data_IF_507256977493
#
_entry.id   IF_507256977493
#
_cell.length_a   1.000
_cell.length_b   1.000
_cell.length_c   1.000
_cell.angle_alpha   90.00
_cell.angle_beta   90.00
_cell.angle_gamma   90.00
#
_symmetry.space_group_name_H-M   'P 1'
#
loop_
_entity.id
_entity.type
_entity.pdbx_description
1 polymer ?
#
# COMPACT_ATOMS: atom_id res chain seq x y z
N UNK A 1 8.85 25.30 20.65
CA UNK A 1 9.62 23.88 19.77
C UNK A 1 9.15 24.02 18.47
N UNK A 2 10.61 23.79 17.73
CA UNK A 2 10.33 24.11 16.44
C UNK A 2 10.06 22.82 15.65
N UNK A 3 9.53 22.42 14.50
CA UNK A 3 8.87 21.31 13.92
C UNK A 3 10.48 20.42 13.71
N UNK A 4 10.33 19.33 13.16
CA UNK A 4 11.41 18.74 12.58
C UNK A 4 11.16 19.18 11.44
N UNK A 5 12.67 19.80 10.85
CA UNK A 5 12.84 20.69 9.29
C UNK A 5 12.31 19.91 8.09
N UNK A 6 12.23 18.36 8.05
CA UNK A 6 11.69 17.33 7.34
C UNK A 6 10.64 17.83 7.07
N UNK A 7 9.71 17.97 8.40
CA UNK A 7 7.90 18.58 8.15
C UNK A 7 7.70 19.71 7.51
N UNK A 8 6.79 19.47 6.61
CA UNK A 8 6.58 20.94 5.86
C UNK A 8 4.96 21.20 5.86
N UNK A 9 4.22 22.30 6.85
CA UNK A 9 3.37 22.32 6.54
C UNK A 9 2.54 23.48 5.39
N UNK A 10 1.54 22.91 4.77
CA UNK A 10 0.95 23.65 3.80
C UNK A 10 -0.69 24.15 3.92
N UNK A 11 -1.05 23.45 4.68
CA UNK A 11 -2.51 24.23 4.98
C UNK A 11 -2.61 23.97 7.12
N UNK A 12 -2.81 24.40 7.71
CA UNK A 12 -3.50 24.57 9.38
C UNK A 12 -3.84 23.60 9.48
N UNK A 13 -4.37 22.56 9.36
CA UNK A 13 -5.26 21.63 9.46
C UNK A 13 -3.94 20.42 9.83
N UNK A 14 -2.72 20.63 9.18
CA UNK A 14 -1.79 19.65 9.37
C UNK A 14 -1.27 19.88 10.90
N UNK A 15 -1.16 21.05 11.38
CA UNK A 15 -0.72 20.68 12.50
C UNK A 15 -1.72 19.98 13.82
N UNK A 16 -3.00 19.84 13.73
CA UNK A 16 -3.79 19.31 14.06
C UNK A 16 -3.17 17.63 13.99
N UNK A 17 -2.51 17.10 12.96
CA UNK A 17 -2.37 15.55 12.94
C UNK A 17 -0.66 15.66 13.26
N UNK A 18 0.28 16.55 13.79
CA UNK A 18 1.46 16.10 14.00
C UNK A 18 1.60 16.11 15.23
N UNK A 19 2.50 15.58 15.77
CA UNK A 19 3.09 15.76 17.00
C UNK A 19 4.38 16.65 16.83
N UNK A 20 4.66 18.27 17.69
CA UNK A 20 5.67 19.03 17.41
C UNK A 20 6.84 18.38 17.62
N UNK A 21 6.69 17.70 18.46
CA UNK A 21 8.32 16.97 19.05
C UNK A 21 8.67 16.09 18.70
N UNK A 22 7.96 15.39 17.76
CA UNK A 22 8.62 14.43 16.93
C UNK A 22 9.47 14.25 16.06
N UNK A 23 10.59 13.26 15.66
CA UNK A 23 11.17 13.79 14.81
C UNK A 23 10.99 12.17 13.81
N UNK A 24 12.07 12.45 12.71
CA UNK A 24 11.76 11.13 11.27
C UNK A 24 12.98 10.47 12.16
N UNK A 25 12.73 9.55 12.48
CA UNK A 25 13.88 8.06 12.66
C UNK A 25 13.85 7.45 11.19
N UNK A 26 15.40 7.28 11.29
CA UNK A 26 16.05 6.11 10.19
C UNK A 26 16.18 4.94 10.87
N UNK A 27 15.31 3.86 10.77
CA UNK A 27 15.22 2.69 11.43
C UNK A 27 15.96 1.53 10.78
N UNK A 28 16.31 1.82 9.85
CA UNK A 28 16.80 0.91 9.08
C UNK A 28 17.44 1.15 7.32
N UNK A 29 18.31 0.31 6.99
CA UNK A 29 18.62 0.34 5.61
C UNK A 29 19.03 -0.85 5.23
N UNK A 30 18.76 -1.23 3.96
CA UNK A 30 19.80 -2.55 3.32
C UNK A 30 18.84 -3.16 2.15
N UNK A 31 17.53 -2.60 2.02
CA UNK A 31 16.45 -3.07 0.88
C UNK A 31 17.19 -2.61 -0.64
N UNK A 32 16.76 -3.44 -1.79
CA UNK A 32 17.04 -2.90 -2.74
C UNK A 32 15.87 -1.71 -3.32
N UNK A 33 14.58 -2.54 -2.92
CA UNK A 33 13.41 -1.38 -2.84
C UNK A 33 12.24 -2.17 -1.56
N UNK A 34 11.99 -1.31 -0.61
CA UNK A 34 11.35 -1.51 0.41
C UNK A 34 9.85 -1.58 0.14
N UNK A 35 9.05 -1.53 0.66
CA UNK A 35 7.35 -2.28 -0.05
C UNK A 35 6.15 -3.01 0.70
N UNK A 36 5.40 -2.61 0.42
CA UNK A 36 4.46 -3.26 1.15
C UNK A 36 4.22 -3.69 2.65
N UNK A 37 4.26 -3.04 3.37
CA UNK A 37 4.28 -2.34 4.81
C UNK A 37 3.21 -3.29 5.73
N UNK A 38 2.81 -4.07 6.58
CA UNK A 38 2.00 -3.90 7.22
C UNK A 38 2.33 -4.60 8.82
N UNK A 39 1.78 -3.80 9.86
CA UNK A 39 2.23 -4.28 10.83
C UNK A 39 1.21 -4.64 11.76
N UNK A 40 2.16 -5.58 13.03
CA UNK A 40 1.76 -7.03 13.64
C UNK A 40 1.13 -6.46 14.65
N UNK A 41 0.02 -6.20 15.14
CA UNK A 41 -0.07 -5.99 16.65
C UNK A 41 0.35 -7.07 17.97
N UNK A 42 -0.14 -7.82 17.40
CA UNK A 42 0.02 -9.11 18.55
C UNK A 42 1.84 -9.09 19.04
N UNK A 43 2.54 -8.99 17.41
CA UNK A 43 3.63 -8.91 18.04
C UNK A 43 4.71 -7.78 18.16
N UNK A 44 4.36 -6.76 17.57
CA UNK A 44 4.83 -5.31 18.06
C UNK A 44 5.76 -5.70 16.43
N UNK A 45 5.67 -6.25 15.23
CA UNK A 45 5.91 -6.30 14.14
C UNK A 45 5.97 -5.75 12.93
N UNK A 46 6.35 -5.03 12.48
CA UNK A 46 6.65 -4.13 10.66
C UNK A 46 7.18 -5.64 10.39
N UNK A 47 5.90 -5.99 9.15
CA UNK A 47 6.34 -7.30 8.08
C UNK A 47 6.63 -5.96 6.98
N UNK A 48 7.74 -6.39 6.11
CA UNK A 48 7.39 -5.50 4.76
C UNK A 48 8.61 -6.26 3.81
N UNK A 49 8.02 -6.05 2.39
CA UNK A 49 8.98 -6.80 1.16
C UNK A 49 10.32 -5.86 0.66
N UNK A 50 11.36 -6.53 0.85
CA UNK A 50 12.51 -6.55 -0.09
C UNK A 50 12.20 -7.12 -2.02
N UNK A 51 11.59 -6.33 -2.68
CA UNK A 51 11.52 -7.54 -3.89
C UNK A 51 12.04 -8.15 -4.49
N UNK A 52 13.73 -7.36 -4.97
CA UNK A 52 14.44 -7.65 -6.23
C UNK A 52 15.03 -8.76 -5.07
N UNK A 53 15.07 -8.47 -4.33
CA UNK A 53 16.02 -9.39 -3.05
C UNK A 53 15.10 -10.37 -2.94
N UNK A 54 13.71 -10.84 -3.24
CA UNK A 54 13.13 -12.16 -3.43
C UNK A 54 12.87 -11.88 -1.72
N UNK A 55 12.82 -11.79 -0.80
CA UNK A 55 12.37 -12.00 0.62
C UNK A 55 11.50 -10.72 1.40
N UNK A 56 11.07 -11.12 2.67
CA UNK A 56 10.16 -10.24 3.27
C UNK A 56 10.98 -9.89 4.52
N UNK A 57 10.92 -8.60 4.91
CA UNK A 57 11.94 -8.28 6.05
C UNK A 57 10.89 -8.33 7.44
N UNK A 58 11.53 -8.39 8.62
CA UNK A 58 10.73 -8.06 9.72
C UNK A 58 11.28 -7.12 10.36
N UNK A 59 10.94 -6.44 10.93
CA UNK A 59 11.32 -5.27 12.20
C UNK A 59 10.20 -5.40 13.57
N UNK A 60 11.42 -5.84 14.07
CA UNK A 60 11.05 -5.46 15.67
C UNK A 60 10.71 -4.84 16.79
N UNK A 61 9.68 -3.84 17.38
CA UNK A 61 9.19 -2.44 17.50
C UNK A 61 10.29 -2.48 18.91
N UNK A 62 10.64 -3.63 19.69
CA UNK A 62 10.51 -3.94 21.42
C UNK A 62 12.43 -3.75 21.00
N UNK A 63 12.84 -4.31 19.93
CA UNK A 63 14.08 -4.47 19.73
C UNK A 63 15.19 -3.47 18.72
N UNK A 64 14.03 -3.01 18.06
CA UNK A 64 14.90 -2.38 16.91
C UNK A 64 15.72 -2.71 15.97
N UNK A 65 15.43 -4.43 15.94
CA UNK A 65 15.89 -5.66 15.45
C UNK A 65 15.48 -5.13 13.55
N UNK A 66 15.87 -5.83 12.73
CA UNK A 66 15.40 -6.36 11.43
C UNK A 66 16.09 -7.37 11.08
N UNK A 67 15.06 -8.11 10.65
CA UNK A 67 15.45 -10.02 10.43
C UNK A 67 14.64 -10.09 9.40
N UNK A 68 15.02 -11.32 8.34
CA UNK A 68 14.45 -12.21 7.25
C UNK A 68 13.40 -12.54 8.05
N UNK A 69 11.73 -13.08 7.53
CA UNK A 69 10.64 -13.44 7.87
C UNK A 69 10.27 -14.47 6.86
N UNK A 70 10.81 -14.16 5.57
CA UNK A 70 10.23 -14.91 4.70
C UNK A 70 11.71 -15.15 3.37
N UNK A 71 12.25 -16.34 2.80
CA UNK A 71 13.17 -16.23 1.75
C UNK A 71 13.21 -17.42 0.98
N UNK A 72 13.17 -17.87 -0.03
CA UNK A 72 12.51 -16.88 -1.06
C UNK A 72 11.33 -16.24 -0.65
N UNK A 73 10.38 -15.06 -1.10
CA UNK A 73 9.62 -14.99 -0.06
C UNK A 73 8.29 -14.36 -2.13
N UNK A 74 8.65 -15.06 -3.18
CA UNK A 74 7.93 -15.01 -4.66
C UNK A 74 7.94 -13.59 -5.15
N UNK A 75 8.90 -13.14 -4.65
CA UNK A 75 8.78 -11.34 -4.81
C UNK A 75 7.74 -10.57 -4.17
N UNK A 76 7.54 -10.96 -3.39
CA UNK A 76 5.91 -10.22 -2.50
C UNK A 76 6.38 -9.31 -2.33
N UNK A 77 5.16 -8.11 -2.71
CA UNK A 77 4.90 -6.42 -2.86
C UNK A 77 4.32 -6.41 -1.54
N UNK A 78 2.60 -5.99 -1.79
CA UNK A 78 1.59 -5.56 -0.64
C UNK A 78 1.13 -6.83 0.47
N UNK A 79 1.32 -6.10 1.71
CA UNK A 79 0.99 -6.71 2.48
C UNK A 79 -0.42 -5.95 3.26
N UNK A 80 -1.57 -7.06 3.76
CA UNK A 80 -2.58 -6.75 4.85
C UNK A 80 -2.67 -7.66 5.76
N UNK A 81 -4.01 -7.20 6.84
CA UNK A 81 -4.05 -8.12 7.99
C UNK A 81 -5.77 -8.77 7.41
N UNK A 82 -5.57 -10.09 7.72
CA UNK A 82 -7.57 -10.03 7.78
C UNK A 82 -7.88 -9.73 9.02
N UNK A 83 -9.27 -10.03 8.87
CA UNK A 83 -10.49 -9.47 10.01
C UNK A 83 -9.44 -10.59 11.15
N UNK A 84 -8.87 -12.05 11.13
CA UNK A 84 -8.34 -12.84 12.20
C UNK A 84 -6.50 -12.80 12.18
N UNK A 85 -6.48 -11.54 11.72
CA UNK A 85 -4.96 -11.06 12.26
C UNK A 85 -3.79 -12.04 10.97
N UNK A 86 -4.61 -12.83 9.95
CA UNK A 86 -3.40 -13.45 9.54
C UNK A 86 -2.76 -12.29 8.17
N UNK A 87 -1.56 -12.65 7.89
CA UNK A 87 -1.16 -11.96 7.00
C UNK A 87 -1.73 -12.73 5.41
N UNK A 88 -2.07 -11.34 4.64
CA UNK A 88 -2.57 -11.87 2.80
C UNK A 88 -1.54 -10.64 2.48
N UNK A 89 -1.01 -11.33 1.15
CA UNK A 89 0.36 -10.83 0.60
C UNK A 89 0.13 -11.03 -0.99
N UNK A 90 0.26 -9.88 -1.52
CA UNK A 90 -0.07 -9.83 -3.03
C UNK A 90 1.52 -10.30 -3.70
N UNK A 91 1.51 -10.97 -4.53
CA UNK A 91 2.89 -11.51 -5.37
C UNK A 91 3.50 -11.02 -6.79
N UNK A 92 4.39 -10.60 -6.88
CA UNK A 92 4.77 -10.77 -8.32
C UNK A 92 4.84 -11.53 -8.83
N UNK A 93 6.31 -12.77 -8.38
CA UNK A 93 6.61 -14.03 -9.25
C UNK A 93 5.98 -14.98 -8.64
N UNK A 94 5.42 -14.91 -7.60
CA UNK A 94 3.63 -16.08 -7.30
C UNK A 94 2.58 -15.86 -8.58
N UNK A 95 2.50 -14.52 -8.92
CA UNK A 95 1.58 -14.02 -9.47
C UNK A 95 0.16 -14.76 -8.93
N UNK A 96 0.11 -14.54 -7.13
CA UNK A 96 -0.86 -14.99 -6.82
C UNK A 96 -1.40 -13.71 -5.56
N UNK A 97 -2.79 -14.10 -4.98
CA UNK A 97 -2.85 -13.50 -3.81
C UNK A 97 -3.02 -14.77 -2.81
N UNK A 98 -1.51 -14.76 -1.61
CA UNK A 98 -1.66 -15.74 -1.08
C UNK A 98 -1.95 -15.08 0.73
N UNK A 99 -1.89 -15.82 1.61
CA UNK A 99 -2.35 -15.86 3.37
C UNK A 99 -1.93 -17.12 4.14
N UNK A 100 -1.00 -16.28 4.88
CA UNK A 100 0.01 -17.28 6.23
C UNK A 100 -1.21 -17.21 7.05
N UNK A 101 -1.56 -18.72 6.79
CA UNK A 101 -3.37 -18.96 7.91
C UNK A 101 -1.77 -19.00 9.85
N UNK A 102 -2.78 -19.56 10.99
CA UNK A 102 -2.17 -19.27 11.91
C UNK A 102 -1.40 -20.95 12.26
N UNK A 103 -1.28 -21.94 11.60
CA UNK A 103 -0.40 -23.09 11.20
C UNK A 103 0.76 -22.62 10.90
N UNK A 104 1.53 -21.57 10.42
CA UNK A 104 2.30 -21.29 9.63
C UNK A 104 2.45 -21.56 7.91
N UNK A 105 1.25 -22.59 7.40
CA UNK A 105 0.96 -22.33 6.47
C UNK A 105 0.53 -21.41 4.90
N UNK A 106 1.58 -21.24 3.83
CA UNK A 106 1.46 -19.98 2.89
C UNK A 106 0.15 -20.86 2.16
N UNK A 107 -1.10 -20.91 1.81
CA UNK A 107 -2.26 -20.35 0.73
C UNK A 107 -2.14 -19.79 -0.21
N UNK A 108 -2.38 -20.25 -1.20
CA UNK A 108 -3.05 -19.58 -2.66
C UNK A 108 -4.64 -19.47 -2.27
N UNK A 109 -4.81 -17.67 -2.47
CA UNK A 109 -6.41 -17.36 -2.31
C UNK A 109 -6.80 -17.23 -4.01
N UNK A 110 -5.83 -16.82 -4.36
CA UNK A 110 -6.13 -16.20 -5.42
C UNK A 110 -4.70 -16.53 -6.66
N UNK A 111 -5.17 -16.97 -7.65
CA UNK A 111 -3.95 -16.97 -9.03
C UNK A 111 -4.73 -16.89 -10.23
N UNK A 112 -5.82 -16.68 -10.39
CA UNK A 112 -6.52 -16.86 -11.61
C UNK A 112 -7.40 -16.65 -12.03
N UNK A 113 -7.78 -15.66 -13.00
CA UNK A 113 -9.21 -14.94 -13.23
C UNK A 113 -9.57 -15.61 -14.91
N UNK A 114 -10.85 -16.07 -14.93
CA UNK A 114 -11.18 -16.71 -15.83
C UNK A 114 -10.41 -17.47 -16.77
N UNK A 115 -9.67 -18.29 -15.77
CA UNK A 115 -8.74 -19.44 -16.34
C UNK A 115 -7.20 -18.56 -16.57
N UNK A 116 -7.13 -17.85 -16.90
CA UNK A 116 -6.20 -16.76 -17.17
C UNK A 116 -5.11 -16.61 -15.98
N UNK A 117 -3.83 -16.46 -15.94
CA UNK A 117 -2.94 -15.77 -14.80
C UNK A 117 -3.08 -14.87 -14.42
N UNK A 118 -3.11 -14.67 -13.11
CA UNK A 118 -3.01 -13.33 -12.64
C UNK A 118 -1.99 -12.31 -13.34
N UNK A 119 -1.29 -11.00 -13.40
CA UNK A 119 0.04 -10.30 -13.65
C UNK A 119 1.13 -10.12 -12.65
N UNK A 120 1.01 -9.32 -11.59
CA UNK A 120 1.44 -9.73 -10.58
C UNK A 120 1.00 -8.57 -9.24
N UNK A 121 -0.02 -9.48 -8.72
CA UNK A 121 -0.51 -8.47 -7.92
C UNK A 121 0.34 -7.53 -6.72
N UNK A 122 0.11 -6.42 -6.58
CA UNK A 122 1.24 -5.83 -6.36
C UNK A 122 0.58 -5.11 -4.96
N UNK A 123 -0.76 -4.40 -4.36
CA UNK A 123 -0.90 -3.95 -3.75
C UNK A 123 -2.48 -4.52 -2.69
N UNK A 124 -2.83 -4.84 -1.58
CA UNK A 124 -3.70 -5.81 -0.88
C UNK A 124 -4.27 -5.15 -0.03
N UNK A 125 -5.89 -4.98 0.28
CA UNK A 125 -6.59 -4.88 1.32
C UNK A 125 -8.00 -5.47 1.95
N UNK A 126 -8.45 -5.67 3.09
CA UNK A 126 -9.33 -6.15 3.27
C UNK A 126 -10.32 -5.63 3.72
N UNK A 127 -11.37 -5.48 3.42
CA UNK A 127 -13.01 -5.00 3.48
C UNK A 127 -13.53 -5.53 4.99
N UNK A 128 -14.17 -4.67 5.78
CA UNK A 128 -14.94 -5.40 6.78
C UNK A 128 -16.08 -6.59 6.62
N UNK A 129 -16.03 -6.26 5.68
CA UNK A 129 -17.10 -8.05 5.09
C UNK A 129 -16.07 -9.33 4.42
N UNK A 130 -14.59 -9.21 4.93
CA UNK A 130 -14.21 -10.04 4.96
C UNK A 130 -13.66 -10.61 3.54
N UNK A 131 -13.77 -9.85 2.56
CA UNK A 131 -13.49 -9.25 1.12
C UNK A 131 -11.94 -9.22 1.12
N UNK A 132 -11.51 -9.68 0.15
CA UNK A 132 -10.06 -9.15 -0.29
C UNK A 132 -9.83 -8.52 -1.73
N UNK A 133 -9.65 -6.71 -1.58
CA UNK A 133 -9.31 -5.86 -3.11
C UNK A 133 -7.58 -6.07 -2.95
N UNK A 134 -7.34 -6.05 -4.04
CA UNK A 134 -6.17 -6.24 -4.90
C UNK A 134 -5.95 -5.44 -6.25
N UNK A 135 -4.91 -4.88 -6.33
CA UNK A 135 -4.50 -4.62 -7.73
C UNK A 135 -3.52 -5.53 -8.49
N UNK A 136 -3.46 -5.80 -9.28
CA UNK A 136 -2.81 -6.77 -10.64
C UNK A 136 -2.54 -6.19 -11.92
N UNK A 137 -1.39 -4.93 -11.80
CA UNK A 137 -0.42 -4.45 -12.61
C UNK A 137 0.52 -5.12 -13.43
N UNK A 138 1.54 -5.41 -14.08
CA UNK A 138 2.28 -6.11 -14.66
C UNK A 138 3.87 -5.54 -14.30
N UNK A 139 4.06 -5.03 -13.59
CA UNK A 139 5.85 -5.48 -12.60
C UNK A 139 6.05 -6.30 -12.66
N UNK A 140 5.74 -7.09 -11.76
CA UNK A 140 6.17 -8.59 -11.46
C UNK A 140 6.69 -9.54 -12.95
N UNK A 141 6.03 -9.09 -13.99
CA UNK A 141 5.80 -9.73 -15.22
C UNK A 141 6.89 -8.59 -16.07
N UNK A 142 7.01 -7.47 -16.04
CA UNK A 142 7.73 -6.56 -17.11
C UNK A 142 8.93 -6.94 -17.09
N UNK A 143 9.77 -7.37 -16.23
CA UNK A 143 11.16 -7.59 -16.46
C UNK A 143 11.35 -8.61 -14.91
N UNK A 144 12.83 -9.57 -14.77
CA UNK A 144 13.39 -10.33 -14.16
C UNK A 144 13.94 -9.43 -12.89
N UNK A 145 13.64 -8.39 -13.11
CA UNK A 145 13.58 -7.96 -11.54
C UNK A 145 13.20 -7.61 -10.07
N UNK A 146 11.65 -7.40 -10.58
CA UNK A 146 10.83 -7.78 -9.19
C UNK A 146 9.71 -9.10 -9.91
N UNK A 147 10.00 -9.82 -10.47
CA UNK A 147 9.74 -10.93 -10.63
C UNK A 147 10.02 -11.72 -11.77
N UNK A 148 9.35 -12.70 -12.11
CA UNK A 148 9.52 -13.22 -13.65
C UNK A 148 9.45 -12.87 -14.80
N UNK A 149 9.73 -11.98 -16.13
CA UNK A 149 9.45 -11.76 -17.29
C UNK A 149 8.50 -12.95 -17.90
N UNK A 150 7.28 -11.78 -18.34
CA UNK A 150 6.45 -12.87 -18.79
C UNK A 150 5.55 -12.39 -19.61
N UNK A 151 4.95 -12.86 -20.48
CA UNK A 151 3.51 -12.10 -21.24
C UNK A 151 2.32 -11.99 -20.67
N UNK A 152 1.33 -10.92 -20.60
CA UNK A 152 -0.01 -10.98 -19.14
C UNK A 152 -0.73 -11.75 -20.48
N UNK A 153 -1.18 -12.95 -19.96
CA UNK A 153 -2.69 -13.50 -20.06
C UNK A 153 -3.84 -12.87 -19.94
N UNK A 154 -3.92 -12.05 -18.64
CA UNK A 154 -5.18 -10.73 -18.87
C UNK A 154 -5.29 -9.88 -19.75
N UNK A 155 -4.29 -9.24 -20.41
CA UNK A 155 -4.37 -8.53 -21.61
C UNK A 155 -4.87 -6.95 -21.04
N UNK A 156 -4.95 -6.86 -19.71
CA UNK A 156 -5.17 -5.24 -19.13
C UNK A 156 -4.55 -5.04 -17.83
N UNK A 157 -4.54 -4.03 -17.26
CA UNK A 157 -3.88 -4.22 -15.12
C UNK A 157 -5.30 -3.91 -14.50
N UNK A 158 -5.95 -4.51 -13.80
CA UNK A 158 -7.03 -4.60 -12.78
C UNK A 158 -6.77 -4.67 -11.83
N UNK A 159 -8.21 -4.18 -10.97
CA UNK A 159 -8.16 -4.43 -9.68
C UNK A 159 -9.26 -5.21 -9.23
N UNK A 160 -9.32 -5.97 -8.38
CA UNK A 160 -10.06 -7.32 -8.00
C UNK A 160 -10.77 -7.31 -6.81
N UNK A 161 -11.67 -8.23 -6.54
CA UNK A 161 -12.45 -8.08 -5.23
C UNK A 161 -12.33 -9.44 -4.74
N UNK A 162 -12.41 -10.14 -4.41
CA UNK A 162 -11.82 -11.77 -3.87
C UNK A 162 -12.86 -12.57 -2.02
N UNK A 163 -14.21 -12.55 -2.98
CA UNK A 163 -14.96 -13.05 -2.06
C UNK A 163 -14.14 -13.95 -0.81
N UNK A 164 -14.77 -14.28 0.20
CA UNK A 164 -14.79 -15.05 1.63
C UNK A 164 -15.09 -16.11 0.70
N UNK A 165 -15.87 -16.46 -0.27
CA UNK A 165 -16.07 -18.12 -0.89
C UNK A 165 -15.48 -19.01 -1.87
N UNK A 166 -13.91 -17.58 -2.40
CA UNK A 166 -13.27 -17.72 -2.95
C UNK A 166 -13.66 -17.27 -4.47
N UNK A 167 -14.86 -16.27 -5.20
CA UNK A 167 -15.17 -15.84 -6.43
C UNK A 167 -14.07 -14.73 -6.34
N UNK A 168 -14.02 -14.30 -7.30
CA UNK A 168 -13.10 -13.26 -7.83
C UNK A 168 -13.87 -12.59 -8.91
N UNK A 169 -14.14 -11.40 -8.63
CA UNK A 169 -14.81 -10.00 -9.45
C UNK A 169 -13.79 -8.79 -9.90
N UNK A 170 -14.20 -8.82 -11.20
CA UNK A 170 -13.34 -7.49 -11.47
C UNK A 170 -14.14 -5.94 -11.44
N UNK A 171 -13.01 -5.61 -10.51
CA UNK A 171 -14.24 -4.33 -10.20
C UNK A 171 -13.60 -3.31 -10.77
N UNK A 172 -12.71 -3.25 -11.77
CA UNK A 172 -11.78 -1.80 -12.34
C UNK A 172 -11.43 -2.36 -13.30
N UNK A 173 -11.28 -1.67 -14.51
CA UNK A 173 -10.53 -2.05 -16.13
C UNK A 173 -10.22 -1.00 -16.54
N UNK A 174 -9.96 0.06 -16.18
CA UNK A 174 -9.78 1.29 -16.93
C UNK A 174 -8.64 2.11 -16.56
N UNK A 175 -7.96 1.36 -15.81
CA UNK A 175 -6.51 2.08 -15.27
C UNK A 175 -5.18 1.56 -16.00
N UNK A 176 -4.25 1.88 -16.23
CA UNK A 176 -2.78 1.94 -17.17
C UNK A 176 -2.15 0.82 -15.92
N UNK A 177 -1.57 1.51 -14.36
CA UNK A 177 -1.25 0.43 -13.77
C UNK A 177 -1.53 1.13 -12.44
N UNK A 178 -2.69 0.24 -12.05
CA UNK A 178 -3.59 -0.12 -10.74
C UNK A 178 -2.29 0.12 -9.80
N UNK A 179 -2.28 0.48 -8.58
CA UNK A 179 -1.21 0.43 -7.82
C UNK A 179 -1.19 0.30 -6.09
N UNK A 180 -1.21 1.26 -4.92
CA UNK A 180 -1.89 1.41 -4.18
C UNK A 180 -3.57 1.32 -3.92
N UNK A 181 -4.33 0.67 -2.78
CA UNK A 181 -5.29 1.01 -3.03
C UNK A 181 -5.75 0.92 -1.16
N UNK A 182 -6.73 1.51 -0.89
CA UNK A 182 -7.58 1.37 0.15
C UNK A 182 -8.60 2.31 0.45
N UNK A 183 -9.69 1.97 1.71
CA UNK A 183 -10.87 2.39 1.88
C UNK A 183 -11.25 3.48 2.68
N UNK A 184 -12.12 4.68 2.59
CA UNK A 184 -12.16 5.93 3.03
C UNK A 184 -12.88 4.53 5.22
N UNK A 185 -12.56 6.11 6.12
CA UNK A 185 -13.09 4.75 7.26
C UNK A 185 -14.65 4.70 7.22
N UNK A 186 -15.21 4.66 6.51
CA UNK A 186 -16.73 3.97 6.28
C UNK A 186 -17.05 3.09 5.48
N UNK A 187 -15.65 3.16 4.74
CA UNK A 187 -15.70 2.11 3.75
C UNK A 187 -16.86 2.35 2.65
N UNK A 188 -17.56 3.74 2.12
CA UNK A 188 -18.06 4.15 1.56
C UNK A 188 -17.48 4.67 -0.25
N UNK A 189 -16.23 5.07 0.15
CA UNK A 189 -15.46 5.11 -0.98
C UNK A 189 -13.89 4.38 -1.20
N UNK A 190 -13.69 3.64 -2.26
CA UNK A 190 -12.30 3.00 -2.18
C UNK A 190 -11.31 4.00 -3.02
N UNK A 191 -10.20 3.95 -2.53
CA UNK A 191 -9.56 5.01 -3.54
C UNK A 191 -8.19 3.86 -4.12
N UNK A 192 -7.50 4.40 -5.26
CA UNK A 192 -6.38 3.53 -6.05
C UNK A 192 -5.99 4.51 -6.78
N UNK A 193 -4.58 4.16 -6.59
CA UNK A 193 -3.68 5.27 -7.41
C UNK A 193 -2.98 4.24 -8.51
N UNK A 194 -3.40 5.40 -9.69
CA UNK A 194 -2.93 5.06 -11.28
C UNK A 194 -1.02 5.70 -11.59
N UNK A 195 -0.08 4.66 -11.30
CA UNK A 195 1.08 4.58 -11.67
C UNK A 195 1.77 5.05 -12.87
N UNK A 196 0.28 4.45 -14.28
CA UNK A 196 0.72 4.27 -15.67
C UNK A 196 1.53 5.39 -15.87
N UNK A 197 1.62 6.85 -15.26
CA UNK A 197 2.54 7.99 -15.87
C UNK A 197 4.31 7.45 -16.38
N UNK A 198 4.27 6.34 -15.90
CA UNK A 198 5.80 5.77 -15.26
C UNK A 198 5.87 4.95 -17.25
N UNK A 199 4.83 4.69 -17.78
CA UNK A 199 4.71 3.79 -18.78
C UNK A 199 4.07 4.74 -19.93
N UNK A 200 3.69 5.32 -20.00
CA UNK A 200 2.86 6.11 -21.05
C UNK A 200 2.87 7.31 -21.06
N UNK A 201 3.44 8.13 -20.26
CA UNK A 201 3.81 9.24 -19.70
C UNK A 201 2.36 10.54 -19.60
N UNK A 202 2.43 11.35 -19.77
CA UNK A 202 1.63 12.29 -19.43
C UNK A 202 0.20 11.92 -20.41
N UNK A 203 0.21 10.83 -21.04
CA UNK A 203 -1.41 10.45 -21.60
C UNK A 203 -2.28 9.72 -20.06
N UNK A 204 -1.20 9.22 -18.92
CA UNK A 204 -1.98 8.83 -17.64
C UNK A 204 -1.93 10.04 -16.55
N UNK A 205 -1.91 10.77 -16.12
CA UNK A 205 -1.49 11.63 -14.85
C UNK A 205 -1.36 10.60 -13.35
N UNK A 206 -0.95 10.69 -12.69
CA UNK A 206 -0.29 10.25 -11.49
C UNK A 206 -1.33 10.56 -10.67
N UNK A 207 -2.58 10.17 -10.91
CA UNK A 207 -3.45 10.36 -9.72
C UNK A 207 -3.74 9.23 -8.66
N UNK A 208 -4.51 9.74 -7.43
CA UNK A 208 -5.69 8.82 -6.79
C UNK A 208 -6.74 9.18 -7.12
N UNK A 209 -7.43 7.91 -7.93
CA UNK A 209 -9.14 7.85 -8.18
C UNK A 209 -9.89 7.61 -6.99
N UNK A 210 -11.09 8.45 -7.12
CA UNK A 210 -12.19 7.62 -5.79
C UNK A 210 -13.17 6.91 -6.47
N UNK A 211 -13.47 6.11 -6.20
CA UNK A 211 -14.43 4.91 -6.36
C UNK A 211 -15.90 5.28 -5.64
N UNK A 212 -16.96 5.43 -5.35
CA UNK A 212 -18.10 5.18 -4.89
C UNK A 212 -18.26 3.36 -4.60
N UNK A 213 -18.61 3.21 -3.58
CA UNK A 213 -19.07 1.82 -3.08
C UNK A 213 -20.46 1.57 -3.15
N UNK A 214 -20.62 0.67 -3.54
CA UNK A 214 -22.51 0.45 -3.13
C UNK A 214 -22.58 0.04 -1.89
N UNK A 215 -23.99 0.37 -1.28
CA UNK A 215 -24.39 0.11 -0.43
C UNK A 215 -24.40 -1.32 0.71
N UNK A 216 -24.04 -2.26 -0.50
CA UNK A 216 -23.51 -3.81 0.00
C UNK A 216 -22.34 -4.14 -0.26
N UNK A 217 -21.49 -2.53 -0.44
CA UNK A 217 -20.09 -3.21 -0.20
C UNK A 217 -19.98 -4.02 -1.56
N UNK A 218 -20.39 -4.35 -2.14
CA UNK A 218 -20.03 -5.07 -3.23
C UNK A 218 -19.41 -4.95 -4.96
N UNK A 219 -19.97 -3.57 -4.98
CA UNK A 219 -19.55 -2.83 -6.70
C UNK A 219 -19.38 -1.73 -6.48
N UNK A 220 -18.81 -1.12 -7.41
CA UNK A 220 -18.30 0.63 -7.68
C UNK A 220 -19.50 0.83 -8.27
N UNK A 221 -20.12 2.27 -7.97
CA UNK A 221 -21.66 2.87 -8.87
C UNK A 221 -20.30 4.18 -9.14
N UNK A 222 -20.97 4.42 -10.50
CA UNK A 222 -20.79 5.87 -11.10
C UNK A 222 -19.36 5.97 -11.37
N UNK A 223 -18.63 6.65 -12.52
CA UNK A 223 -17.70 7.35 -12.81
C UNK A 223 -17.07 7.50 -11.22
N UNK A 224 -15.39 7.27 -11.93
CA UNK A 224 -14.34 7.47 -10.73
C UNK A 224 -14.63 9.53 -10.94
N UNK A 225 -13.81 9.72 -9.48
CA UNK A 225 -13.58 10.94 -9.89
C UNK A 225 -11.83 11.08 -9.00
N UNK A 226 -11.10 12.49 -10.09
CA UNK A 226 -9.69 12.41 -9.38
C UNK A 226 -9.68 12.67 -7.88
N UNK A 227 -9.06 12.36 -7.15
CA UNK A 227 -8.91 12.55 -5.57
C UNK A 227 -8.12 13.73 -5.33
N UNK A 228 -6.61 13.36 -5.72
CA UNK A 228 -5.52 13.75 -6.00
C UNK A 228 -4.96 13.50 -7.68
N UNK A 229 -3.45 14.25 -7.56
CA UNK A 229 -2.70 14.09 -8.72
C UNK A 229 -1.37 14.69 -7.88
N UNK A 230 -0.58 13.53 -8.02
CA UNK A 230 0.88 13.61 -7.45
C UNK A 230 1.80 14.53 -8.51
N UNK A 231 2.38 15.43 -7.58
CA UNK A 231 3.19 16.85 -8.02
C UNK A 231 4.74 16.52 -7.99
N UNK A 232 5.30 15.21 -7.01
CA UNK A 232 6.33 14.60 -7.32
C UNK A 232 6.60 12.98 -7.16
N UNK A 233 6.93 12.94 -8.69
CA UNK A 233 6.92 11.48 -9.19
C UNK A 233 5.57 10.81 -8.71
N UNK A 234 5.21 9.89 -8.42
CA UNK A 234 4.04 9.07 -8.52
C UNK A 234 3.33 9.12 -6.62
N UNK A 235 1.63 8.60 -7.06
CA UNK A 235 1.54 7.77 -6.06
C UNK A 235 1.29 6.54 -5.57
N UNK A 236 2.12 6.08 -4.91
CA UNK A 236 2.57 4.36 -5.17
C UNK A 236 1.47 3.65 -3.55
N UNK A 237 1.97 3.15 -3.06
CA UNK A 237 1.39 2.89 -1.78
C UNK A 237 0.54 4.29 -0.48
N UNK A 238 -0.67 3.73 -0.03
CA UNK A 238 -0.67 4.73 0.92
C UNK A 238 -1.83 3.88 1.89
N UNK A 239 -2.06 5.13 2.63
CA UNK A 239 -3.24 4.56 4.44
C UNK A 239 -3.62 5.62 4.21
N UNK A 240 -5.08 5.36 4.74
CA UNK A 240 -6.01 6.25 5.24
C UNK A 240 -6.04 6.52 6.70
N UNK A 241 -6.31 7.87 8.01
CA UNK A 241 -6.46 7.60 8.71
C UNK A 241 -8.25 7.87 9.37
N UNK A 242 -8.09 7.91 10.56
CA UNK A 242 -9.17 7.97 11.08
C UNK A 242 -10.43 9.15 10.80
N UNK A 243 -9.67 10.66 10.50
CA UNK A 243 -10.49 11.12 9.80
C UNK A 243 -10.52 11.62 8.45
N UNK A 244 -10.35 10.53 7.81
CA UNK A 244 -10.21 10.47 6.30
C UNK A 244 -8.75 10.76 5.72
N UNK A 245 -7.90 11.46 6.21
CA UNK A 245 -6.85 11.85 5.68
C UNK A 245 -6.02 10.87 4.94
N UNK A 246 -5.70 11.00 3.53
CA UNK A 246 -4.77 10.35 3.18
C UNK A 246 -3.56 10.60 3.33
N UNK A 247 -2.24 9.64 3.37
CA UNK A 247 -0.99 9.51 3.94
C UNK A 247 -0.70 8.60 2.98
N UNK A 248 0.08 9.64 1.63
CA UNK A 248 0.66 8.91 0.69
C UNK A 248 2.12 9.00 0.15
N UNK A 249 2.75 8.08 -0.66
CA UNK A 249 3.97 7.99 -0.98
C UNK A 249 4.20 9.11 -2.48
N UNK A 250 5.52 9.41 -2.15
CA UNK A 250 5.71 10.20 -3.03
C UNK A 250 7.16 10.33 -3.49
N UNK A 251 7.75 11.35 -4.37
CA UNK A 251 9.35 11.18 -4.97
C UNK A 251 9.68 12.35 -3.95
N UNK A 252 9.58 12.66 -3.32
CA UNK A 252 10.27 13.57 -2.48
C UNK A 252 9.59 13.49 -0.98
N UNK A 253 9.07 12.14 -0.46
CA UNK A 253 8.45 11.84 1.20
C UNK A 253 7.01 11.44 0.92
N UNK A 254 6.52 11.67 1.98
CA UNK A 254 5.18 11.12 2.25
C UNK A 254 4.27 12.34 2.41
N UNK A 255 3.03 12.29 1.40
CA UNK A 255 2.09 13.63 1.16
C UNK A 255 0.92 13.20 2.16
N UNK A 256 0.47 14.28 2.56
CA UNK A 256 -0.77 13.95 3.57
C UNK A 256 -1.47 14.84 2.66
N UNK A 257 -3.06 14.35 2.08
CA UNK A 257 -4.07 15.06 1.66
C UNK A 257 -5.68 15.17 3.02
N UNK A 258 -6.09 16.05 3.26
CA UNK A 258 -7.22 16.20 3.78
C UNK A 258 -8.16 15.15 3.05
N UNK A 259 -9.51 14.88 3.23
CA UNK A 259 -10.71 14.31 3.11
C UNK A 259 -10.98 14.76 1.76
N UNK A 260 -10.83 16.61 1.57
CA UNK A 260 -11.26 16.76 0.76
C UNK A 260 -10.20 17.17 -0.33
N UNK A 261 -9.20 16.47 -0.39
CA UNK A 261 -8.06 16.17 -1.89
C UNK A 261 -7.16 17.39 -1.71
N UNK A 262 -7.31 17.93 -0.80
CA UNK A 262 -6.04 19.37 -0.49
C UNK A 262 -5.07 18.95 0.22
N UNK A 263 -3.73 18.83 -0.50
CA UNK A 263 -2.23 19.09 0.08
C UNK A 263 -2.12 19.83 1.23
N UNK A 264 -2.25 18.85 2.50
CA UNK A 264 -2.18 19.99 3.81
C UNK A 264 -0.63 20.17 4.43
N UNK A 265 -0.05 18.71 3.92
CA UNK A 265 1.30 19.10 4.37
C UNK A 265 2.09 17.72 3.82
N UNK A 266 3.78 17.37 4.16
CA UNK A 266 4.27 16.74 3.63
C UNK A 266 5.28 16.34 4.81
N UNK A 267 5.62 15.18 4.49
CA UNK A 267 6.78 14.65 5.41
C UNK A 267 7.81 13.98 4.24
N UNK A 268 9.31 14.85 4.52
CA UNK A 268 10.10 14.90 3.63
C UNK A 268 10.92 13.80 3.74
N UNK A 269 11.35 12.90 3.09
CA UNK A 269 12.25 11.83 3.47
C UNK A 269 13.01 11.82 2.25
N UNK A 270 14.77 11.52 2.47
CA UNK A 270 15.89 11.67 1.37
C UNK A 270 15.77 10.30 0.45
N UNK A 271 15.09 9.61 0.38
CA UNK A 271 14.57 8.46 -0.52
C UNK A 271 13.01 8.73 -0.97
N UNK A 272 12.97 8.33 -2.49
CA UNK A 272 11.86 8.10 -2.88
C UNK A 272 10.97 7.14 -2.24
N UNK A 273 9.81 7.31 -1.28
CA UNK A 273 8.99 6.70 -0.35
C UNK A 273 7.93 6.00 -2.00
N UNK A 274 7.78 4.44 -1.25
CA UNK A 274 7.22 3.87 -1.98
C UNK A 274 5.94 3.62 -1.47
N UNK A 275 5.76 2.84 0.64
CA UNK A 275 4.60 2.88 0.86
C UNK A 275 4.64 3.16 2.15
N UNK A 276 3.50 3.22 3.09
CA UNK A 276 3.76 4.08 4.08
C UNK A 276 2.52 2.66 4.91
N UNK A 277 2.68 2.71 6.57
CA UNK A 277 1.65 2.12 7.17
C UNK A 277 1.83 2.29 8.52
N UNK A 278 0.57 2.69 9.08
CA UNK A 278 0.24 3.32 10.65
C UNK A 278 0.23 1.72 11.16
N UNK A 279 1.33 1.42 12.38
CA UNK A 279 1.64 1.00 13.51
C UNK A 279 1.99 1.14 15.03
N UNK A 280 2.33 0.56 16.12
CA UNK A 280 2.71 1.03 17.25
C UNK A 280 1.41 0.76 18.00
N UNK A 281 1.73 0.84 19.61
CA UNK A 281 0.64 0.44 20.55
C UNK A 281 -0.70 1.15 20.10
N UNK A 282 -0.24 2.44 19.70
CA UNK A 282 -1.88 3.44 19.70
C UNK A 282 -2.18 4.06 18.33
N UNK A 283 -1.78 2.79 17.29
CA UNK A 283 -1.79 3.24 15.96
C UNK A 283 -1.38 4.06 15.25
N UNK A 284 -0.33 4.31 16.10
CA UNK A 284 -0.30 6.23 15.63
C UNK A 284 1.40 6.45 15.37
N UNK A 285 2.05 5.68 15.05
CA UNK A 285 3.32 5.80 13.98
C UNK A 285 3.27 5.51 12.88
N UNK A 286 3.37 6.51 12.45
CA UNK A 286 3.57 6.09 10.88
C UNK A 286 5.38 5.15 10.47
N UNK A 287 5.03 4.18 9.44
CA UNK A 287 6.21 3.65 9.15
C UNK A 287 5.88 3.55 7.46
N UNK A 288 7.47 4.11 7.07
CA UNK A 288 7.81 4.59 5.57
C UNK A 288 8.52 3.57 4.95
N UNK A 289 8.00 3.09 4.09
CA UNK A 289 9.40 2.19 3.52
C UNK A 289 9.45 3.41 1.88
N UNK A 290 11.24 3.13 1.91
CA UNK A 290 11.51 4.30 1.12
C UNK A 290 12.46 3.40 0.11
N UNK A 291 13.21 3.47 -1.05
CA UNK A 291 13.74 3.03 -2.03
C UNK A 291 14.81 1.70 -0.96
N UNK A 292 15.74 2.48 0.01
CA UNK A 292 16.55 1.32 0.50
C UNK A 292 16.46 1.00 1.86
N UNK A 293 15.40 2.09 2.74
CA UNK A 293 15.18 2.12 4.05
C UNK A 293 13.93 2.29 4.43
N UNK A 294 13.85 1.88 6.16
CA UNK A 294 12.97 1.97 6.59
C UNK A 294 12.76 3.17 7.87
N UNK A 295 11.78 3.86 7.49
CA UNK A 295 11.73 5.12 8.36
C UNK A 295 10.20 5.57 9.21
N UNK A 296 10.50 5.55 9.99
CA UNK A 296 9.17 6.43 11.30
C UNK A 296 8.84 7.72 11.55
N UNK A 297 7.73 7.80 12.18
CA UNK A 297 8.06 9.25 12.80
C UNK A 297 6.22 8.84 13.75
N UNK A 298 6.26 9.85 14.85
CA UNK A 298 4.97 9.44 15.78
C UNK A 298 4.14 10.35 15.08
N UNK A 299 2.64 10.78 14.95
CA UNK A 299 1.53 10.99 14.51
C UNK A 299 0.65 11.15 15.76
N UNK A 300 -0.12 13.07 15.96
CA UNK A 300 -1.22 13.15 16.99
C UNK A 300 -2.93 12.08 16.11
N UNK A 301 -3.03 11.96 14.77
CA UNK A 301 -3.73 10.88 13.91
C UNK A 301 -3.43 9.52 14.20
N UNK A 302 -4.35 8.77 14.11
CA UNK A 302 -4.11 6.67 13.72
C UNK A 302 -4.55 6.41 12.38
N UNK A 303 -4.28 5.21 12.08
CA UNK A 303 -5.10 4.16 10.84
C UNK A 303 -6.56 4.34 11.36
N UNK A 304 -7.20 4.36 10.31
CA UNK A 304 -8.48 4.15 10.10
C UNK A 304 -9.07 2.77 10.61
N UNK A 305 -8.29 1.83 10.33
CA UNK A 305 -8.47 0.12 11.07
C UNK A 305 -7.24 -0.01 10.91
#
# INVERSE_FOLDING_TARGET
>A
MALDPAIEVLDRRFYGLIIHNAHIEHLWTGARWAEGPVYVPSSQQLIFSDIPNDRTLRYDERTGRVDIFEEPAFNANGHCLDLQGRIVTAEHRGRAVTRIDHDGIRRVLAERYENKRLNSPNDVIVKSDSSIWFSDPTYGIDSDYEGDAAESEIGGSYVYRLDPDGSLDLMISDMVRPNGLAFSPDESTLYVADTGVSHVGAACPPDIRAYEVSADGRALTGAHSTFATCTAGVFDGFRVDEDGNIWTSAGDGVHCFADDGVLIGKIRIPEVVANVEFGGLKRNRLYVCATTGLYSTYLNTRAAR
#
